data_IF_669785258086
#
_entry.id   IF_669785258086
#
_cell.length_a   1.000
_cell.length_b   1.000
_cell.length_c   1.000
_cell.angle_alpha   90.00
_cell.angle_beta   90.00
_cell.angle_gamma   90.00
#
_symmetry.space_group_name_H-M   'P 1'
#
loop_
_entity.id
_entity.type
_entity.pdbx_description
1 polymer ?
#
# COMPACT_ATOMS: atom_id res chain seq x y z
N UNK A 1 -13.21 3.58 10.98
CA UNK A 1 -11.80 4.68 10.78
C UNK A 1 -10.59 3.84 11.42
N UNK A 2 -9.89 3.54 10.35
CA UNK A 2 -8.44 3.08 10.31
C UNK A 2 -7.55 3.98 11.05
N UNK A 3 -6.95 3.48 12.15
CA UNK A 3 -6.04 4.60 12.89
C UNK A 3 -4.20 4.45 12.59
N UNK A 4 -4.22 3.15 12.01
CA UNK A 4 -2.49 2.94 12.03
C UNK A 4 -2.69 1.63 10.77
N UNK A 5 -1.70 1.34 10.37
CA UNK A 5 -1.58 0.24 9.27
C UNK A 5 -1.86 -0.77 9.25
N UNK A 6 -1.76 -1.73 10.28
CA UNK A 6 -1.82 -2.60 10.74
C UNK A 6 -3.24 -3.33 11.05
N UNK A 7 -4.09 -2.50 10.88
CA UNK A 7 -5.54 -2.13 11.35
C UNK A 7 -6.06 -2.74 9.65
N UNK A 8 -5.30 -2.66 8.65
CA UNK A 8 -5.61 -2.63 7.46
C UNK A 8 -5.99 -4.29 6.90
N UNK A 9 -5.40 -5.18 8.22
CA UNK A 9 -5.68 -6.81 8.00
C UNK A 9 -7.20 -6.54 8.19
N UNK A 10 -7.86 -5.90 8.60
CA UNK A 10 -9.17 -6.21 9.24
C UNK A 10 -10.42 -5.83 7.95
N UNK A 11 -9.46 -5.41 6.54
CA UNK A 11 -10.48 -4.94 5.43
C UNK A 11 -10.46 -6.04 4.84
N UNK A 12 -11.65 -6.06 3.87
CA UNK A 12 -12.20 -6.90 3.12
C UNK A 12 -11.06 -6.42 1.94
N UNK A 13 -11.14 -7.14 0.49
CA UNK A 13 -10.02 -7.23 -0.36
C UNK A 13 -10.42 -5.87 -1.22
N UNK A 14 -12.31 -5.72 -1.47
CA UNK A 14 -12.63 -4.38 -2.08
C UNK A 14 -12.54 -3.42 -2.00
N UNK A 15 -12.36 -3.35 -0.39
CA UNK A 15 -12.02 -1.56 0.54
C UNK A 15 -10.95 -1.04 -0.12
N UNK A 16 -9.90 -2.43 0.05
CA UNK A 16 -8.65 -2.39 -0.61
C UNK A 16 -7.54 -2.17 -1.72
N UNK A 17 -8.85 -2.99 -2.58
CA UNK A 17 -8.78 -2.41 -3.89
C UNK A 17 -9.10 -1.10 -4.41
N UNK A 18 -10.08 -0.81 -4.05
CA UNK A 18 -10.62 1.09 -4.31
C UNK A 18 -10.13 1.58 -3.79
N UNK A 19 -9.13 1.54 -2.42
CA UNK A 19 -8.31 2.41 -1.88
C UNK A 19 -6.79 2.29 -2.82
N UNK A 20 -6.26 1.40 -3.16
CA UNK A 20 -5.18 1.48 -3.98
C UNK A 20 -5.32 2.18 -5.83
N UNK A 21 -6.92 2.30 -5.95
CA UNK A 21 -7.33 2.96 -7.30
C UNK A 21 -6.77 4.13 -7.21
N UNK A 22 -6.03 4.55 -8.28
CA UNK A 22 -5.99 5.57 -8.31
C UNK A 22 -4.40 5.94 -7.73
N UNK A 23 -4.10 4.92 -6.91
CA UNK A 23 -2.43 5.11 -6.27
C UNK A 23 -1.26 4.81 -7.13
N UNK A 24 -0.23 5.90 -7.04
CA UNK A 24 1.08 5.77 -8.03
C UNK A 24 1.50 4.53 -7.53
N UNK A 25 2.29 4.39 -8.24
CA UNK A 25 3.38 3.21 -8.49
C UNK A 25 4.39 3.34 -7.45
N UNK A 26 4.71 4.72 -7.24
CA UNK A 26 5.81 4.87 -6.72
C UNK A 26 5.25 5.45 -4.91
N UNK A 27 3.98 5.58 -4.80
CA UNK A 27 3.74 5.46 -3.58
C UNK A 27 3.56 4.16 -3.07
N UNK A 28 2.56 3.02 -3.79
CA UNK A 28 2.63 1.64 -3.14
C UNK A 28 4.24 1.28 -2.96
N UNK A 29 5.39 1.23 -3.81
CA UNK A 29 6.41 1.03 -3.65
C UNK A 29 7.10 1.76 -2.21
N UNK A 30 6.94 2.63 -2.17
CA UNK A 30 7.61 3.02 -0.77
C UNK A 30 6.77 2.80 0.26
N UNK A 31 5.45 2.27 0.14
CA UNK A 31 4.68 1.51 1.36
C UNK A 31 5.54 0.34 1.54
N UNK A 32 5.79 -0.24 0.82
CA UNK A 32 6.19 -2.21 0.73
C UNK A 32 7.36 -1.91 1.30
N UNK A 33 8.49 -0.98 0.95
CA UNK A 33 9.67 -1.05 1.99
C UNK A 33 9.46 -0.60 3.43
N UNK A 34 8.27 0.45 3.58
CA UNK A 34 8.10 0.53 5.28
C UNK A 34 7.21 -0.30 6.09
N UNK A 35 6.70 -1.15 5.47
CA UNK A 35 5.63 -2.02 5.95
C UNK A 35 5.80 -3.20 6.39
N UNK A 36 5.55 -4.06 7.42
CA UNK A 36 5.63 -5.70 7.77
C UNK A 36 5.07 -6.64 6.70
N UNK A 37 5.62 -7.73 6.80
CA UNK A 37 5.65 -8.64 5.60
C UNK A 37 4.25 -9.40 5.43
N UNK A 38 3.39 -9.63 6.50
CA UNK A 38 2.26 -9.52 6.43
C UNK A 38 1.04 -8.51 5.96
N UNK A 39 1.48 -7.50 6.37
CA UNK A 39 0.72 -6.21 6.01
C UNK A 39 0.97 -5.57 4.37
N UNK A 40 2.43 -5.99 3.87
CA UNK A 40 2.65 -5.58 2.26
C UNK A 40 2.01 -6.79 1.46
N UNK A 41 1.75 -8.52 2.35
CA UNK A 41 1.19 -9.26 1.18
C UNK A 41 -0.57 -9.05 1.52
N UNK A 42 -1.24 -8.96 2.21
CA UNK A 42 -2.41 -8.66 2.17
C UNK A 42 -2.51 -7.54 0.93
N UNK A 43 -1.75 -6.46 0.81
CA UNK A 43 -2.31 -5.18 -0.21
C UNK A 43 -1.76 -5.73 -1.64
N UNK A 44 -0.70 -6.50 -1.39
CA UNK A 44 -0.22 -7.12 -2.93
C UNK A 44 -1.18 -7.98 -3.47
N UNK A 45 -1.73 -8.64 -3.22
CA UNK A 45 -2.75 -9.92 -3.22
C UNK A 45 -3.69 -8.99 -3.95
N UNK A 46 -4.14 -7.36 -4.28
CA UNK A 46 -5.10 -6.58 -4.60
C UNK A 46 -4.39 -5.85 -5.49
N UNK A 47 -2.95 -6.40 -6.34
CA UNK A 47 -2.88 -5.93 -7.41
C UNK A 47 -2.51 -7.11 -8.41
N UNK A 48 -2.94 -6.90 -9.55
CA UNK A 48 -2.41 -7.63 -10.87
C UNK A 48 -1.06 -8.04 -10.46
N UNK A 49 -0.23 -8.89 -11.39
CA UNK A 49 0.89 -9.46 -11.44
C UNK A 49 1.92 -8.44 -11.97
N UNK A 50 1.04 -8.14 -13.30
CA UNK A 50 2.29 -7.24 -13.95
C UNK A 50 2.57 -5.55 -13.15
N UNK A 51 1.38 -5.10 -12.23
CA UNK A 51 1.33 -4.32 -11.66
C UNK A 51 2.22 -4.40 -10.65
N UNK A 52 2.01 -5.76 -9.70
CA UNK A 52 3.23 -5.74 -8.79
C UNK A 52 4.82 -6.18 -9.11
N UNK A 53 4.79 -6.71 -10.49
CA UNK A 53 6.39 -6.66 -10.78
C UNK A 53 7.07 -5.05 -10.73
N UNK A 54 5.92 -4.39 -11.83
CA UNK A 54 6.52 -2.91 -11.60
C UNK A 54 6.73 -2.49 -10.11
N UNK A 55 5.78 -2.79 -9.18
CA UNK A 55 5.85 -2.17 -7.74
C UNK A 55 7.60 -2.10 -7.00
N UNK A 56 7.66 -3.75 -7.38
CA UNK A 56 8.42 -4.19 -6.87
C UNK A 56 10.19 -3.82 -7.46
N UNK A 57 10.09 -3.58 -8.81
CA UNK A 57 11.02 -3.26 -9.36
C UNK A 57 11.49 -0.99 -9.03
N UNK A 58 9.94 -0.83 -8.95
CA UNK A 58 10.37 0.81 -8.15
C UNK A 58 10.74 0.10 -7.04
N UNK A 59 10.77 -0.43 -5.95
CA UNK A 59 10.79 -0.62 -4.29
C UNK A 59 12.37 -0.58 -4.81
N UNK A 60 12.75 -1.70 -5.57
CA UNK A 60 14.13 -1.61 -5.57
C UNK A 60 14.98 -0.26 -5.67
N UNK A 61 14.37 -0.20 -7.00
CA UNK A 61 15.31 1.78 -7.01
C UNK A 61 15.27 2.72 -6.25
N UNK A 62 14.16 2.68 -5.30
CA UNK A 62 14.21 3.47 -3.83
C UNK A 62 14.89 2.77 -3.50
N UNK A 63 14.76 1.85 -2.78
CA UNK A 63 15.73 1.21 -1.46
C UNK A 63 15.03 1.86 -0.25
N UNK A 64 15.80 0.68 0.70
CA UNK A 64 14.43 0.52 1.93
C UNK A 64 15.00 2.49 2.63
N UNK A 65 16.32 2.74 2.49
CA UNK A 65 16.64 3.97 3.24
C UNK A 65 16.13 5.32 2.72
N UNK A 66 15.39 5.55 1.57
CA UNK A 66 14.52 6.52 1.08
C UNK A 66 13.67 6.26 1.02
N UNK A 67 12.99 5.78 1.58
CA UNK A 67 11.48 5.08 1.96
C UNK A 67 11.04 6.05 3.14
N UNK A 68 9.83 7.06 2.30
CA UNK A 68 9.26 7.76 2.91
C UNK A 68 8.05 7.58 3.55
N UNK A 69 7.90 7.81 5.11
CA UNK A 69 6.74 7.75 6.04
C UNK A 69 5.25 8.33 5.46
N UNK A 70 5.66 9.64 4.86
CA UNK A 70 4.17 10.24 4.45
C UNK A 70 3.06 9.39 3.40
N UNK A 71 3.90 8.23 2.61
CA UNK A 71 3.00 6.91 1.38
C UNK A 71 2.42 6.39 2.72
N UNK A 72 2.19 5.95 3.92
CA UNK A 72 1.34 5.51 4.88
C UNK A 72 0.57 6.05 5.40
N UNK A 73 0.87 7.53 5.53
CA UNK A 73 -0.37 8.62 5.72
C UNK A 73 -1.37 8.89 4.76
N UNK A 74 -1.11 8.51 3.86
CA UNK A 74 -1.80 9.31 2.34
C UNK A 74 -2.33 8.01 2.18
N UNK A 75 -2.08 6.58 1.83
CA UNK A 75 -2.73 5.12 1.76
C UNK A 75 -3.50 5.39 3.10
N UNK A 76 -3.54 5.66 4.38
CA UNK A 76 -4.37 5.80 5.46
C UNK A 76 -5.60 6.35 4.95
N UNK A 77 -5.22 7.82 4.27
CA UNK A 77 -6.46 8.92 4.09
C UNK A 77 -7.27 8.02 3.40
N UNK A 78 -7.04 7.41 1.90
CA UNK A 78 -7.83 7.34 1.13
C UNK A 78 -8.52 5.88 1.54
N UNK A 79 -7.87 5.07 2.62
CA UNK A 79 -8.99 4.39 3.14
C UNK A 79 -9.70 4.18 3.94
N UNK A 80 -9.56 5.48 4.58
CA UNK A 80 -10.23 5.95 5.18
C UNK A 80 -11.73 6.66 4.29
N UNK A 81 -11.74 7.59 3.48
CA UNK A 81 -12.20 7.93 2.30
C UNK A 81 -13.10 6.86 1.69
N UNK A 82 -13.06 5.23 1.83
CA UNK A 82 -13.26 4.31 0.93
C UNK A 82 -14.65 4.17 2.43
N UNK A 83 -13.20 3.61 3.48
CA UNK A 83 -14.63 3.58 4.55
C UNK A 83 -15.62 4.11 5.04
N UNK A 84 -16.00 5.28 4.41
CA UNK A 84 -16.69 6.31 4.81
C UNK A 84 -18.03 6.18 4.54
#
# INVERSE_FOLDING_TARGET
>A
MIKNINEIMRLDNDTIQEALRGTDITEIANLFLLLSEPVAYKISRNLSTRAFEKVNEKAKEIGKKNADKKYIDSFLKKVNSVCS
#
